data_IF_552248897751
#
_entry.id   IF_552248897751
#
_cell.length_a   1.000
_cell.length_b   1.000
_cell.length_c   1.000
_cell.angle_alpha   90.00
_cell.angle_beta   90.00
_cell.angle_gamma   90.00
#
_symmetry.space_group_name_H-M   'P 1'
#
loop_
_entity.id
_entity.type
_entity.pdbx_description
1 polymer ?
#
# COMPACT_ATOMS: atom_id res chain seq x y z
N UNK A 1 6.96 14.48 4.60
CA UNK A 1 6.18 14.43 3.23
C UNK A 1 5.36 14.43 3.19
N UNK A 2 4.55 13.32 3.32
CA UNK A 2 2.93 13.40 2.90
C UNK A 2 2.37 13.99 3.79
N UNK A 3 2.49 14.34 5.11
CA UNK A 3 1.56 15.54 5.66
C UNK A 3 1.91 16.97 4.98
N UNK A 4 2.76 17.29 4.55
CA UNK A 4 2.59 18.46 3.73
C UNK A 4 1.84 18.61 2.46
N UNK A 5 2.18 17.25 1.19
CA UNK A 5 1.16 17.14 0.35
C UNK A 5 0.34 17.29 1.04
N UNK A 6 -0.51 16.27 1.59
CA UNK A 6 -1.75 16.49 2.39
C UNK A 6 -2.35 17.77 2.54
N UNK A 7 -1.44 18.52 3.04
CA UNK A 7 -1.80 19.83 3.59
C UNK A 7 -1.68 20.72 2.11
N UNK A 8 -0.76 20.87 1.49
CA UNK A 8 -1.25 21.39 0.19
C UNK A 8 -1.95 20.96 -0.94
N UNK A 9 -2.63 19.92 -0.81
CA UNK A 9 -3.73 19.59 -1.92
C UNK A 9 -5.06 20.18 -1.28
N UNK A 10 -5.62 20.02 0.37
CA UNK A 10 -5.93 20.72 0.87
C UNK A 10 -6.73 21.87 0.69
N UNK A 11 -5.37 22.79 0.47
CA UNK A 11 -5.40 24.34 0.18
C UNK A 11 -5.36 24.98 -1.73
N UNK A 12 -4.61 23.92 -2.07
CA UNK A 12 -3.95 24.22 -3.49
C UNK A 12 -5.26 23.48 -4.78
N UNK A 13 -5.89 22.73 -4.26
CA UNK A 13 -7.18 22.31 -4.65
C UNK A 13 -8.28 22.10 -4.44
N UNK A 14 -9.47 22.29 -5.55
CA UNK A 14 -10.65 21.82 -4.70
C UNK A 14 -11.13 20.83 -5.33
N UNK A 15 -10.97 20.21 -3.87
CA UNK A 15 -11.70 18.78 -3.73
C UNK A 15 -12.92 18.61 -2.89
N UNK A 16 -13.90 17.87 -3.35
CA UNK A 16 -15.15 17.87 -3.20
C UNK A 16 -15.37 17.89 -1.14
N UNK A 17 -14.17 16.83 -0.55
CA UNK A 17 -13.79 17.06 1.06
C UNK A 17 -12.60 17.30 1.55
N UNK A 18 -12.21 18.10 2.62
CA UNK A 18 -11.29 17.93 3.06
C UNK A 18 -10.31 16.75 3.39
N UNK A 19 -8.99 16.26 2.83
CA UNK A 19 -8.16 14.69 3.57
C UNK A 19 -7.99 14.99 4.94
N UNK A 20 -8.36 13.98 5.29
CA UNK A 20 -8.26 14.19 7.21
C UNK A 20 -6.85 13.04 7.12
N UNK A 21 -5.85 14.12 7.33
CA UNK A 21 -4.39 13.58 7.51
C UNK A 21 -4.00 11.93 8.38
N UNK A 22 -4.77 12.22 9.61
CA UNK A 22 -5.05 11.42 10.57
C UNK A 22 -5.15 9.51 10.13
N UNK A 23 -6.70 9.94 8.92
CA UNK A 23 -6.71 8.44 8.54
C UNK A 23 -6.37 7.94 7.62
N UNK A 24 -5.60 8.87 6.44
CA UNK A 24 -4.75 8.46 5.35
C UNK A 24 -3.88 8.49 5.82
N UNK A 25 -2.53 9.27 6.57
CA UNK A 25 -1.07 8.40 7.60
C UNK A 25 -0.72 7.29 7.86
N UNK A 26 -1.49 6.19 8.23
CA UNK A 26 -1.68 5.06 8.37
C UNK A 26 -1.58 4.52 7.76
N UNK A 27 -2.31 3.98 6.10
CA UNK A 27 -2.21 3.46 5.57
C UNK A 27 -1.33 3.90 4.30
N UNK A 28 -1.00 5.22 4.33
CA UNK A 28 0.60 5.86 3.13
C UNK A 28 1.66 5.49 4.10
N UNK A 29 1.38 5.68 5.10
CA UNK A 29 3.08 4.91 6.16
C UNK A 29 3.72 3.76 5.80
N UNK A 30 2.40 2.85 5.29
CA UNK A 30 2.55 1.57 4.94
C UNK A 30 3.21 0.97 3.76
N UNK A 31 3.42 2.06 3.25
CA UNK A 31 3.77 1.81 1.60
C UNK A 31 5.33 2.59 1.60
N UNK A 32 5.39 2.49 0.11
CA UNK A 32 6.94 3.25 -0.19
C UNK A 32 6.27 4.69 -0.05
N UNK A 33 6.70 6.23 0.14
CA UNK A 33 6.86 7.10 -0.18
C UNK A 33 7.24 7.36 -1.54
N UNK A 34 7.53 6.59 -2.48
CA UNK A 34 7.16 7.20 -3.89
C UNK A 34 5.91 6.61 -4.24
N UNK A 35 5.34 5.53 -3.95
CA UNK A 35 4.14 4.82 -4.23
C UNK A 35 3.16 6.25 -3.58
N UNK A 36 3.22 6.49 -2.00
CA UNK A 36 2.06 7.45 -1.48
C UNK A 36 2.10 8.47 -2.25
N UNK A 37 3.44 9.12 -2.68
CA UNK A 37 3.54 9.90 -3.58
C UNK A 37 2.43 9.84 -5.16
N UNK A 38 2.94 8.86 -5.67
CA UNK A 38 2.49 8.59 -6.98
C UNK A 38 1.06 8.91 -6.92
N UNK A 39 -0.04 8.10 -5.70
CA UNK A 39 -1.37 8.01 -5.47
C UNK A 39 -2.02 9.51 -4.98
N UNK A 40 -1.35 10.38 -4.37
CA UNK A 40 -1.45 11.88 -3.73
C UNK A 40 -1.46 12.51 -5.27
N UNK A 41 -0.29 12.47 -6.07
CA UNK A 41 -0.10 13.34 -7.62
C UNK A 41 -1.48 12.62 -8.61
N UNK A 42 -2.14 11.08 -8.42
CA UNK A 42 -3.27 10.57 -9.17
C UNK A 42 -4.88 11.56 -8.37
N UNK A 43 -4.63 11.47 -7.41
CA UNK A 43 -5.89 11.85 -6.43
C UNK A 43 -5.45 13.82 -6.86
N UNK A 44 -4.81 14.47 -6.76
CA UNK A 44 -4.70 15.85 -7.51
C UNK A 44 -4.99 15.86 -9.31
N UNK A 45 -4.89 15.01 -9.95
CA UNK A 45 -5.06 14.84 -11.28
C UNK A 45 -6.96 14.87 -11.29
N UNK A 46 -7.27 13.81 -10.17
CA UNK A 46 -9.16 13.72 -10.67
C UNK A 46 -9.64 14.02 -9.12
N UNK A 47 -8.96 14.90 -8.31
CA UNK A 47 -9.67 15.97 -7.28
C UNK A 47 -11.27 15.93 -7.29
N UNK A 48 -11.20 16.79 -8.16
CA UNK A 48 -12.47 17.04 -8.62
C UNK A 48 -13.53 16.12 -8.73
N UNK A 49 -13.72 14.97 -9.26
CA UNK A 49 -13.83 14.00 -9.98
C UNK A 49 -14.43 12.60 -8.49
N UNK A 50 -13.50 13.26 -7.24
CA UNK A 50 -13.57 12.29 -6.07
C UNK A 50 -14.49 12.87 -5.32
N UNK A 51 -15.89 12.29 -5.02
CA UNK A 51 -16.79 12.63 -4.22
C UNK A 51 -16.27 12.40 -2.43
N UNK A 52 -14.78 11.31 -2.34
CA UNK A 52 -14.66 11.20 -0.85
C UNK A 52 -13.04 10.96 -1.14
N UNK A 53 -11.81 11.76 -0.71
CA UNK A 53 -10.89 11.82 -1.07
C UNK A 53 -10.22 11.09 -0.56
N UNK A 54 -10.33 10.66 0.97
CA UNK A 54 -9.71 10.44 1.97
C UNK A 54 -10.02 9.06 2.10
N UNK A 55 -11.39 8.18 1.37
CA UNK A 55 -11.28 7.01 1.43
C UNK A 55 -11.07 6.48 -0.07
N UNK A 56 -10.74 7.51 -0.74
CA UNK A 56 -10.34 7.34 -2.17
C UNK A 56 -8.27 6.80 -1.87
N UNK A 57 -7.62 7.57 -0.97
CA UNK A 57 -6.43 7.04 -0.55
C UNK A 57 -6.51 6.51 0.04
N UNK A 58 -7.10 5.97 1.37
CA UNK A 58 -6.88 4.72 1.82
C UNK A 58 -7.03 3.87 0.81
N UNK A 59 -8.01 3.22 0.12
CA UNK A 59 -8.16 2.26 -0.59
C UNK A 59 -7.36 2.13 -1.88
N UNK A 60 -6.60 3.32 -2.41
CA UNK A 60 -5.63 3.47 -3.14
C UNK A 60 -4.11 2.83 -2.33
N UNK A 61 -4.28 3.32 -1.54
CA UNK A 61 -2.67 2.40 -0.55
C UNK A 61 -3.23 0.75 0.04
N UNK A 62 -4.54 0.80 0.19
CA UNK A 62 -4.95 -0.54 0.75
C UNK A 62 -4.39 -1.65 -0.59
N UNK A 63 -4.83 -0.79 -2.11
CA UNK A 63 -4.85 -2.02 -3.21
C UNK A 63 -3.14 -1.73 -3.48
N UNK A 64 -2.50 -0.92 -2.91
CA UNK A 64 -0.79 -0.71 -3.81
C UNK A 64 0.10 -1.51 -2.86
N UNK A 65 -0.53 -1.48 -0.97
CA UNK A 65 -0.11 -2.65 -0.58
C UNK A 65 -0.20 -4.08 -0.61
N UNK A 66 -1.55 -4.55 -1.23
CA UNK A 66 -1.66 -5.71 -2.35
C UNK A 66 -1.24 -5.75 -3.64
N UNK A 67 -0.60 -4.97 -4.51
CA UNK A 67 -0.48 -4.57 -5.78
C UNK A 67 1.57 -4.42 -5.53
N UNK A 68 2.13 -4.47 -4.43
CA UNK A 68 3.49 -4.09 -4.31
C UNK A 68 4.11 -5.53 -4.51
N UNK A 69 3.52 -6.46 -5.43
CA UNK A 69 3.88 -7.28 -6.10
C UNK A 69 4.29 -7.55 -7.66
N UNK A 70 3.42 -6.31 -8.12
CA UNK A 70 3.10 -6.65 -9.86
C UNK A 70 2.91 -5.26 -10.15
N UNK A 71 3.81 -4.50 -9.97
CA UNK A 71 4.14 -3.29 -11.36
C UNK A 71 3.08 -3.31 -12.60
N UNK A 72 2.02 -2.68 -12.60
CA UNK A 72 1.77 -2.23 -13.98
C UNK A 72 -0.24 -3.08 -14.65
N UNK A 73 -0.58 -2.20 -14.90
CA UNK A 73 -2.28 -2.37 -16.11
C UNK A 73 -3.05 -3.05 -15.51
N UNK A 74 -4.04 -1.86 -16.02
CA UNK A 74 -5.09 -2.74 -16.59
C UNK A 74 -6.72 -2.64 -15.26
N UNK A 75 -7.34 -2.05 -15.45
CA UNK A 75 -8.94 -1.86 -15.09
C UNK A 75 -9.43 -3.28 -15.93
N UNK A 76 -10.10 -3.63 -14.64
CA UNK A 76 -11.38 -4.41 -15.55
C UNK A 76 -12.38 -5.24 -14.13
N UNK A 77 -13.51 -4.37 -14.36
CA UNK A 77 -14.92 -5.00 -13.87
C UNK A 77 -15.15 -6.27 -15.07
N UNK A 78 -14.96 -8.02 -13.45
CA UNK A 78 -15.10 -9.17 -15.01
C UNK A 78 -14.62 -10.05 -13.83
N UNK A 79 -15.79 -10.17 -12.91
CA UNK A 79 -16.28 -11.76 -12.38
C UNK A 79 -14.79 -12.94 -12.14
N UNK A 80 -15.17 -13.37 -11.09
CA UNK A 80 -14.59 -14.72 -10.82
C UNK A 80 -13.58 -15.82 -11.15
N UNK A 81 -13.10 -16.09 -10.25
CA UNK A 81 -12.61 -17.48 -10.51
C UNK A 81 -11.64 -17.45 -9.24
N UNK A 82 -11.97 -18.53 -8.04
CA UNK A 82 -11.67 -18.86 -6.64
C UNK A 82 -10.23 -19.21 -6.55
N UNK A 83 -9.54 -19.07 -5.51
CA UNK A 83 -8.25 -18.87 -4.50
C UNK A 83 -7.18 -20.02 -4.78
N UNK A 84 -6.17 -19.59 -4.78
CA UNK A 84 -4.97 -20.12 -4.30
C UNK A 84 -4.23 -19.67 -2.98
N UNK A 85 -4.34 -20.39 -2.42
CA UNK A 85 -4.30 -20.74 -1.04
C UNK A 85 -3.01 -20.41 -0.38
N UNK A 86 -2.22 -18.62 -0.73
CA UNK A 86 -1.20 -18.39 0.15
C UNK A 86 -0.99 -17.46 0.57
N UNK A 87 -2.42 -17.16 0.83
CA UNK A 87 -2.38 -15.57 1.33
C UNK A 87 -3.11 -15.82 2.84
N UNK A 88 -2.52 -16.93 3.72
CA UNK A 88 -3.19 -16.61 5.12
C UNK A 88 -1.79 -17.18 5.91
N UNK A 89 -0.83 -16.73 5.44
CA UNK A 89 0.24 -17.11 6.13
C UNK A 89 1.12 -16.05 6.95
N UNK A 90 0.84 -14.81 6.29
CA UNK A 90 1.42 -13.44 7.01
C UNK A 90 0.25 -12.55 6.60
N UNK A 91 -1.17 -12.45 7.31
CA UNK A 91 -2.19 -11.43 7.22
C UNK A 91 -1.96 -9.97 6.97
N UNK A 92 -0.83 -9.46 7.85
CA UNK A 92 -0.26 -8.69 7.84
C UNK A 92 0.57 -8.15 6.97
N UNK A 93 1.13 -9.07 6.12
CA UNK A 93 2.24 -8.90 5.10
C UNK A 93 3.25 -8.31 5.51
N UNK A 94 3.82 -8.29 6.78
CA UNK A 94 4.91 -7.35 7.60
C UNK A 94 6.32 -8.60 7.45
N UNK A 95 5.63 -9.76 7.15
CA UNK A 95 7.17 -10.79 7.36
C UNK A 95 7.53 -10.96 5.53
N UNK A 96 6.85 -10.33 4.92
CA UNK A 96 7.18 -10.84 3.31
C UNK A 96 7.45 -10.05 3.08
N UNK A 97 7.50 -8.24 3.25
CA UNK A 97 8.03 -7.26 3.50
C UNK A 97 9.84 -7.17 3.62
N UNK A 98 9.69 -7.84 5.52
CA UNK A 98 11.07 -7.67 5.55
C UNK A 98 11.80 -8.37 5.71
N UNK A 99 11.19 -9.93 5.45
CA UNK A 99 12.38 -10.33 4.35
C UNK A 99 12.92 -9.94 2.86
N UNK A 100 11.81 -9.51 1.71
CA UNK A 100 12.06 -8.71 0.49
C UNK A 100 12.78 -7.79 1.23
N UNK A 101 12.95 -6.38 2.02
CA UNK A 101 13.98 -5.58 2.16
C UNK A 101 15.71 -6.60 2.61
N UNK A 102 15.35 -7.12 3.61
CA UNK A 102 16.67 -8.05 4.16
C UNK A 102 17.03 -8.66 2.85
N UNK A 103 16.75 -9.20 1.90
CA UNK A 103 17.19 -10.07 0.55
C UNK A 103 18.43 -8.66 -0.14
N UNK A 104 17.00 -7.43 -0.38
CA UNK A 104 17.97 -6.74 -1.29
C UNK A 104 18.68 -5.46 -0.44
N UNK A 105 18.35 -5.14 0.71
CA UNK A 105 19.36 -4.00 1.69
C UNK A 105 20.82 -5.17 2.07
N UNK A 106 20.74 -5.87 2.38
CA UNK A 106 21.37 -6.95 3.60
C UNK A 106 22.70 -7.78 2.48
N UNK A 107 23.53 -7.72 2.75
CA UNK A 107 24.51 -8.60 1.99
C UNK A 107 24.73 -9.94 2.86
N UNK A 108 23.64 -10.53 2.70
CA UNK A 108 23.27 -11.95 2.98
C UNK A 108 23.77 -12.85 2.32
N UNK A 109 24.35 -13.84 3.03
CA UNK A 109 25.60 -15.01 2.53
C UNK A 109 24.64 -16.02 1.45
N UNK A 110 23.66 -16.03 1.78
CA UNK A 110 22.17 -16.66 1.14
C UNK A 110 20.75 -16.33 1.42
N UNK A 111 19.95 -15.98 0.20
CA UNK A 111 19.13 -15.22 0.50
C UNK A 111 17.73 -15.89 1.07
N UNK A 112 16.86 -15.11 2.16
CA UNK A 112 15.95 -15.78 3.30
C UNK A 112 14.81 -16.18 2.27
N UNK A 113 14.50 -17.69 2.42
CA UNK A 113 13.22 -17.84 2.11
C UNK A 113 12.08 -17.73 2.74
N UNK A 114 10.83 -16.87 2.02
CA UNK A 114 10.07 -16.22 2.58
C UNK A 114 8.93 -17.57 3.42
N UNK A 115 9.17 -18.57 2.43
CA UNK A 115 8.17 -19.54 3.34
C UNK A 115 8.63 -20.67 4.50
N UNK A 116 10.03 -20.35 4.68
CA UNK A 116 10.66 -20.88 6.06
C UNK A 116 10.26 -20.08 6.78
N UNK A 117 10.60 -18.72 6.62
CA UNK A 117 10.64 -17.92 8.21
C UNK A 117 8.98 -17.53 8.52
N UNK A 118 8.08 -17.52 7.23
CA UNK A 118 6.90 -17.56 7.82
C UNK A 118 5.91 -18.78 8.30
N UNK A 119 6.23 -19.45 8.44
CA UNK A 119 5.42 -20.95 9.07
C UNK A 119 5.95 -20.21 10.58
N UNK A 120 7.03 -19.86 10.99
CA UNK A 120 7.57 -19.50 12.45
C UNK A 120 7.34 -18.29 12.74
N UNK A 121 7.58 -17.43 12.04
CA UNK A 121 7.00 -16.06 12.62
C UNK A 121 5.74 -16.17 12.72
N UNK A 122 4.69 -16.28 12.04
CA UNK A 122 3.12 -16.32 11.86
C UNK A 122 2.89 -16.90 13.18
N UNK A 123 3.42 -17.92 13.92
CA UNK A 123 3.10 -18.42 15.05
C UNK A 123 3.35 -18.15 16.36
N UNK A 124 4.31 -16.79 15.86
CA UNK A 124 4.83 -16.04 17.34
C UNK A 124 4.23 -14.76 17.13
N UNK A 125 2.89 -14.18 16.52
CA UNK A 125 2.39 -13.00 16.59
C UNK A 125 1.36 -13.30 17.78
N UNK A 126 1.82 -12.91 19.26
CA UNK A 126 1.31 -12.56 19.94
C UNK A 126 1.32 -11.47 20.64
#
# INVERSE_FOLDING_TARGET
KIGRQVGWLNKNITLTELISYSDVVEPLSMIDVTIAMAILKELEQKGGEILNPTQWICSAAANAVQRGGLSGVMMSEGSSSLPTVSASLDSTGKISRQVGWLNKHVDLAAPISFSDVVQQLSALDI
#
